data_IF_518047395388
#
_entry.id   IF_518047395388
#
_cell.length_a   1.000
_cell.length_b   1.000
_cell.length_c   1.000
_cell.angle_alpha   90.00
_cell.angle_beta   90.00
_cell.angle_gamma   90.00
#
_symmetry.space_group_name_H-M   'P 1'
#
loop_
_entity.id
_entity.type
_entity.pdbx_description
1 polymer ?
#
# COMPACT_ATOMS: atom_id res chain seq x y z
N UNK A 1 -45.79 33.14 -13.57
CA UNK A 1 -44.54 33.48 -13.16
C UNK A 1 -44.63 33.63 -11.87
N UNK A 2 -44.25 32.25 -11.53
CA UNK A 2 -44.14 32.10 -9.81
C UNK A 2 -42.92 32.99 -9.51
N UNK A 3 -43.15 33.78 -8.07
CA UNK A 3 -41.82 34.43 -7.93
C UNK A 3 -40.98 33.09 -7.26
N UNK A 4 -39.72 33.65 -7.82
CA UNK A 4 -38.81 32.35 -7.17
C UNK A 4 -38.10 32.72 -6.02
N UNK A 5 -38.15 31.75 -4.99
CA UNK A 5 -37.77 31.90 -3.32
C UNK A 5 -37.03 32.60 -3.43
N UNK A 6 -36.88 34.02 -2.10
CA UNK A 6 -35.58 34.58 -2.25
C UNK A 6 -34.27 33.69 -2.47
N UNK A 7 -34.34 32.59 -1.43
CA UNK A 7 -33.28 31.75 -1.27
C UNK A 7 -32.75 31.43 -2.98
N UNK A 8 -33.61 30.98 -4.20
CA UNK A 8 -33.41 30.28 -5.72
C UNK A 8 -32.53 32.12 -6.17
N UNK A 9 -33.16 33.15 -5.70
CA UNK A 9 -32.28 34.40 -6.31
C UNK A 9 -30.88 34.19 -5.62
N UNK A 10 -31.06 34.20 -4.46
CA UNK A 10 -29.64 34.37 -3.82
C UNK A 10 -28.74 33.53 -4.54
N UNK A 11 -29.42 32.31 -4.84
CA UNK A 11 -28.61 30.92 -5.11
C UNK A 11 -28.22 31.40 -7.08
N UNK A 12 -28.60 32.13 -7.54
CA UNK A 12 -28.89 32.56 -9.22
C UNK A 12 -27.28 33.80 -8.78
N UNK A 13 -27.82 34.92 -8.11
CA UNK A 13 -26.64 35.58 -7.97
C UNK A 13 -25.22 35.06 -7.82
N UNK A 14 -24.91 34.32 -6.93
CA UNK A 14 -23.87 33.35 -6.28
C UNK A 14 -23.21 32.96 -7.89
N UNK A 15 -24.00 32.27 -8.46
CA UNK A 15 -23.89 31.30 -9.94
C UNK A 15 -23.16 32.76 -11.11
N UNK A 16 -22.98 34.17 -10.81
CA UNK A 16 -22.97 35.34 -11.87
C UNK A 16 -21.43 35.39 -10.85
N UNK A 17 -21.14 35.15 -10.03
CA UNK A 17 -19.88 35.92 -9.58
C UNK A 17 -18.82 34.45 -9.76
N UNK A 18 -19.29 32.98 -9.92
CA UNK A 18 -18.08 32.04 -10.23
C UNK A 18 -17.35 32.28 -11.52
N UNK A 19 -16.23 32.02 -11.07
CA UNK A 19 -15.42 32.35 -12.58
C UNK A 19 -14.85 30.17 -12.78
N UNK A 20 -14.83 30.63 -13.84
CA UNK A 20 -14.23 28.80 -14.54
C UNK A 20 -13.59 27.95 -13.32
N UNK A 21 -12.36 28.56 -12.71
CA UNK A 21 -11.80 27.49 -11.59
C UNK A 21 -12.91 27.51 -10.77
N UNK A 22 -13.53 28.63 -10.12
CA UNK A 22 -14.69 28.51 -8.84
C UNK A 22 -15.34 26.96 -9.67
N UNK A 23 -15.89 27.03 -10.50
CA UNK A 23 -16.74 25.95 -11.22
C UNK A 23 -16.05 24.49 -11.51
N UNK A 24 -15.09 24.85 -11.82
CA UNK A 24 -14.04 23.42 -11.27
C UNK A 24 -14.32 22.87 -10.08
N UNK A 25 -14.10 23.56 -8.88
CA UNK A 25 -13.63 23.72 -7.67
C UNK A 25 -15.19 23.14 -6.86
N UNK A 26 -16.20 23.81 -7.10
CA UNK A 26 -17.52 23.66 -6.61
C UNK A 26 -17.91 22.01 -7.35
N UNK A 27 -17.68 21.82 -8.45
CA UNK A 27 -17.73 20.58 -8.96
C UNK A 27 -17.22 19.16 -8.79
N UNK A 28 -15.85 19.60 -8.30
CA UNK A 28 -15.22 18.68 -7.34
C UNK A 28 -15.39 17.91 -6.20
N UNK A 29 -15.79 19.03 -5.63
CA UNK A 29 -16.57 18.97 -4.24
C UNK A 29 -17.77 18.59 -4.19
N UNK A 30 -18.51 18.88 -5.20
CA UNK A 30 -19.96 17.87 -5.68
C UNK A 30 -19.57 16.37 -5.67
N UNK A 31 -18.24 16.10 -6.20
CA UNK A 31 -18.37 14.32 -6.26
C UNK A 31 -18.71 13.30 -5.53
N UNK A 32 -18.84 14.15 -4.27
CA UNK A 32 -19.46 12.57 -3.29
C UNK A 32 -20.94 12.09 -3.05
N UNK A 33 -21.82 13.31 -3.90
CA UNK A 33 -23.16 13.30 -4.04
C UNK A 33 -23.91 13.30 -5.57
N UNK A 34 -22.97 13.50 -6.75
CA UNK A 34 -22.92 13.89 -7.82
C UNK A 34 -22.50 12.61 -8.64
N UNK A 35 -22.92 11.61 -9.61
CA UNK A 35 -21.93 10.70 -10.28
C UNK A 35 -21.22 12.07 -11.54
N UNK A 36 -19.85 12.16 -11.90
CA UNK A 36 -19.04 12.58 -12.53
C UNK A 36 -19.34 13.02 -13.80
N UNK A 37 -19.92 11.80 -14.06
CA UNK A 37 -20.18 11.96 -15.60
C UNK A 37 -21.61 12.79 -16.02
N UNK A 38 -22.29 12.97 -15.03
CA UNK A 38 -23.02 14.59 -14.44
C UNK A 38 -22.69 15.59 -14.67
N UNK A 39 -21.71 15.24 -14.03
CA UNK A 39 -20.78 17.24 -13.53
C UNK A 39 -20.48 17.58 -14.48
N UNK A 40 -19.50 16.32 -15.24
CA UNK A 40 -19.34 16.83 -17.05
C UNK A 40 -19.86 17.12 -17.73
N UNK A 41 -21.19 16.98 -17.97
CA UNK A 41 -21.92 17.86 -18.96
C UNK A 41 -23.13 18.80 -18.18
N UNK A 42 -22.48 19.18 -17.06
CA UNK A 42 -23.21 20.53 -16.70
C UNK A 42 -22.39 21.53 -16.72
N UNK A 43 -22.37 22.19 -17.97
CA UNK A 43 -22.02 23.57 -18.53
C UNK A 43 -21.72 24.69 -17.29
N UNK A 44 -23.14 25.13 -17.01
CA UNK A 44 -23.28 25.82 -16.03
C UNK A 44 -23.28 25.76 -14.69
N UNK A 45 -23.05 26.64 -13.43
CA UNK A 45 -23.70 26.40 -12.09
C UNK A 45 -24.90 25.93 -11.46
N UNK A 46 -26.04 26.42 -12.49
CA UNK A 46 -27.24 26.67 -12.38
C UNK A 46 -27.64 25.24 -12.76
N UNK A 47 -26.73 24.32 -13.72
CA UNK A 47 -27.36 23.06 -13.74
C UNK A 47 -26.95 21.96 -12.84
N UNK A 48 -25.77 22.02 -11.64
CA UNK A 48 -25.16 21.48 -10.80
C UNK A 48 -26.70 21.85 -9.72
N UNK A 49 -26.74 23.02 -9.64
CA UNK A 49 -27.59 23.51 -8.49
C UNK A 49 -28.92 22.51 -9.13
N UNK A 50 -29.40 22.65 -10.03
CA UNK A 50 -30.68 21.49 -10.63
C UNK A 50 -30.75 19.96 -10.17
N UNK A 51 -29.30 19.71 -10.38
CA UNK A 51 -28.89 18.36 -9.65
C UNK A 51 -29.03 17.99 -8.31
N UNK A 52 -28.52 18.99 -7.33
CA UNK A 52 -28.78 19.33 -6.17
C UNK A 52 -30.10 19.61 -5.53
N UNK A 53 -31.33 19.82 -6.26
CA UNK A 53 -32.34 20.30 -6.01
C UNK A 53 -33.31 19.60 -4.81
N UNK A 54 -32.96 17.89 -4.62
CA UNK A 54 -33.36 17.17 -3.71
C UNK A 54 -32.84 17.39 -2.25
N UNK A 55 -31.54 18.24 -2.06
CA UNK A 55 -31.25 18.20 -0.61
C UNK A 55 -31.88 19.14 0.15
N UNK A 56 -32.23 18.98 1.72
CA UNK A 56 -33.26 19.34 2.10
C UNK A 56 -32.51 21.33 2.49
N UNK A 57 -31.43 21.44 2.51
CA UNK A 57 -30.64 22.95 2.70
C UNK A 57 -29.78 22.94 1.40
N UNK A 58 -29.96 23.38 0.43
CA UNK A 58 -29.40 23.64 -0.46
C UNK A 58 -27.97 24.72 -0.59
N UNK A 59 -28.94 26.08 0.12
CA UNK A 59 -28.10 27.01 0.59
C UNK A 59 -27.08 26.62 1.18
N UNK A 60 -26.95 25.99 2.42
CA UNK A 60 -26.02 25.44 3.38
C UNK A 60 -24.62 24.66 2.74
N UNK A 61 -25.79 23.64 2.09
CA UNK A 61 -24.78 22.45 1.10
C UNK A 61 -24.06 23.54 0.32
N UNK A 62 -24.46 24.59 -0.30
CA UNK A 62 -23.67 25.62 -1.29
C UNK A 62 -22.39 26.61 -0.63
N UNK A 63 -23.29 26.66 0.40
CA UNK A 63 -22.34 27.80 1.80
C UNK A 63 -20.88 26.96 2.19
N UNK A 64 -20.98 25.85 2.82
CA UNK A 64 -20.06 24.42 3.17
C UNK A 64 -18.86 24.72 1.54
N UNK A 65 -19.21 24.56 0.35
CA UNK A 65 -18.78 24.72 -0.48
C UNK A 65 -17.89 25.68 -0.69
N UNK A 66 -18.55 27.07 -1.04
CA UNK A 66 -17.82 28.44 -1.20
C UNK A 66 -16.80 28.69 0.06
N UNK A 67 -17.23 28.08 1.74
CA UNK A 67 -16.23 28.71 2.43
C UNK A 67 -14.95 28.03 2.29
N UNK A 68 -14.91 26.50 1.71
CA UNK A 68 -14.03 25.67 1.78
C UNK A 68 -12.90 26.41 0.63
N UNK A 69 -13.99 27.02 -0.65
CA UNK A 69 -13.35 27.34 -1.88
C UNK A 69 -12.42 28.40 -1.56
N UNK A 70 -12.97 29.56 0.11
CA UNK A 70 -11.99 30.85 0.12
C UNK A 70 -13.38 31.66 -0.30
N UNK A 71 -14.49 31.44 -0.29
CA UNK A 71 -15.34 32.67 -1.26
C UNK A 71 -16.48 33.11 0.14
N UNK A 72 -15.58 34.03 0.98
CA UNK A 72 -16.53 34.61 2.33
C UNK A 72 -17.21 35.26 1.46
N UNK A 73 -17.27 35.96 0.57
CA UNK A 73 -18.24 37.16 0.30
C UNK A 73 -19.36 36.22 -0.26
N UNK A 74 -19.36 35.64 -1.01
CA UNK A 74 -20.61 34.79 -1.76
C UNK A 74 -21.14 34.03 -0.25
N UNK A 75 -20.72 33.35 0.52
CA UNK A 75 -21.51 33.22 1.75
C UNK A 75 -21.97 33.62 2.44
N UNK A 76 -22.40 35.62 2.56
CA UNK A 76 -22.62 36.20 3.39
C UNK A 76 -23.73 36.65 2.02
N UNK A 77 -23.59 36.28 0.61
CA UNK A 77 -24.41 37.16 -0.24
C UNK A 77 -25.82 35.55 -0.18
N UNK A 78 -25.17 34.41 0.04
CA UNK A 78 -26.16 33.40 0.99
C UNK A 78 -27.03 33.73 1.83
N UNK A 79 -26.59 34.81 2.53
CA UNK A 79 -27.55 35.24 4.15
C UNK A 79 -26.80 33.97 4.88
N UNK A 80 -26.12 33.50 5.02
CA UNK A 80 -25.47 32.50 5.84
C UNK A 80 -24.06 33.35 6.94
N UNK A 81 -24.14 33.52 8.35
CA UNK A 81 -23.15 33.16 9.03
C UNK A 81 -21.69 32.95 8.78
N UNK A 82 -21.11 33.70 8.53
CA UNK A 82 -19.55 32.70 7.84
C UNK A 82 -19.00 32.10 9.14
N UNK A 83 -19.14 32.89 10.04
CA UNK A 83 -18.47 31.72 10.97
C UNK A 83 -19.15 30.73 11.68
N UNK A 84 -20.45 30.48 11.71
CA UNK A 84 -21.35 29.31 11.65
C UNK A 84 -20.59 28.68 10.76
N UNK A 85 -21.05 29.04 9.63
CA UNK A 85 -20.32 28.02 8.13
C UNK A 85 -18.97 27.65 8.60
N UNK A 86 -18.04 28.04 8.81
CA UNK A 86 -16.77 28.31 9.43
C UNK A 86 -16.48 26.87 10.28
N UNK A 87 -17.52 26.94 11.29
CA UNK A 87 -18.02 25.89 12.78
C UNK A 87 -17.93 24.81 11.58
N UNK A 88 -19.17 24.79 11.10
CA UNK A 88 -19.55 23.19 10.40
C UNK A 88 -19.35 22.67 9.46
N UNK A 89 -18.05 23.53 8.74
CA UNK A 89 -17.13 23.14 7.72
C UNK A 89 -16.03 22.19 8.52
N UNK A 90 -15.56 22.63 9.67
CA UNK A 90 -14.65 22.19 10.40
C UNK A 90 -15.07 20.79 10.74
N UNK A 91 -16.70 20.57 11.73
CA UNK A 91 -17.08 19.50 12.25
C UNK A 91 -17.16 18.64 11.53
N UNK A 92 -17.28 17.09 11.56
CA UNK A 92 -17.08 15.90 10.66
C UNK A 92 -18.47 16.03 10.71
N UNK A 93 -19.22 15.91 11.84
CA UNK A 93 -20.70 15.51 12.14
C UNK A 93 -22.04 16.27 11.50
N UNK A 94 -21.51 17.75 11.18
CA UNK A 94 -22.15 18.41 10.83
C UNK A 94 -21.94 19.67 9.01
N UNK A 95 -20.78 19.02 8.72
CA UNK A 95 -20.21 18.86 7.62
C UNK A 95 -20.97 18.71 6.06
N UNK A 96 -21.58 19.20 5.84
CA UNK A 96 -21.74 18.18 4.25
C UNK A 96 -20.90 17.95 3.23
N UNK A 97 -19.38 18.16 3.72
CA UNK A 97 -18.71 17.22 2.61
C UNK A 97 -17.54 16.46 3.47
N UNK A 98 -17.39 15.37 2.81
CA UNK A 98 -16.55 14.04 3.40
C UNK A 98 -14.96 14.81 3.83
N UNK A 99 -14.66 14.43 4.94
CA UNK A 99 -13.53 14.72 5.39
C UNK A 99 -12.05 14.42 4.11
N UNK A 100 -12.68 13.14 3.42
CA UNK A 100 -11.57 12.55 2.34
C UNK A 100 -11.56 13.70 1.52
N UNK A 101 -12.85 13.76 0.68
CA UNK A 101 -13.44 15.33 -0.24
C UNK A 101 -12.35 16.40 0.24
N UNK A 102 -12.75 17.08 1.16
CA UNK A 102 -12.09 18.08 1.93
C UNK A 102 -10.42 17.43 1.80
N UNK A 103 -9.89 17.17 2.33
CA UNK A 103 -8.20 16.52 2.26
C UNK A 103 -7.62 16.61 0.88
N UNK A 104 -8.14 16.14 -0.03
CA UNK A 104 -7.92 16.08 -1.50
C UNK A 104 -8.35 17.16 -1.93
N UNK A 105 -9.21 18.32 -1.56
CA UNK A 105 -9.38 19.36 -2.05
C UNK A 105 -8.48 20.49 -1.60
N UNK A 106 -7.66 20.78 -0.24
CA UNK A 106 -6.82 21.00 0.15
C UNK A 106 -5.51 21.49 -0.73
N UNK A 107 -5.30 19.43 -1.07
CA UNK A 107 -3.84 19.18 -1.43
C UNK A 107 -3.92 19.64 -2.73
N UNK A 108 -4.98 19.58 -3.73
CA UNK A 108 -5.43 20.03 -4.80
C UNK A 108 -4.92 21.91 -4.78
N UNK A 109 -5.47 22.55 -3.88
CA UNK A 109 -5.15 24.04 -3.95
C UNK A 109 -3.78 24.32 -4.02
N UNK A 110 -3.06 23.58 -2.97
CA UNK A 110 -1.80 24.06 -2.48
C UNK A 110 -1.11 23.48 -3.90
N UNK A 111 -0.89 22.58 -4.54
CA UNK A 111 -1.02 21.75 -6.00
C UNK A 111 0.03 22.99 -6.91
N UNK A 112 1.26 23.24 -7.75
CA UNK A 112 1.48 23.91 -8.22
C UNK A 112 1.11 22.75 -9.89
N UNK A 113 0.91 24.22 -10.78
CA UNK A 113 0.64 22.82 -12.35
C UNK A 113 1.72 22.10 -12.78
N UNK A 114 3.00 22.93 -12.34
CA UNK A 114 4.03 21.79 -11.87
C UNK A 114 5.04 21.07 -11.48
N UNK A 115 3.76 21.01 -9.97
CA UNK A 115 3.82 19.33 -9.03
C UNK A 115 3.11 18.58 -9.24
N UNK A 116 1.69 18.61 -10.69
CA UNK A 116 1.17 18.16 -10.75
C UNK A 116 1.77 17.30 -12.18
N UNK A 117 2.35 18.14 -13.07
CA UNK A 117 3.22 17.34 -13.87
C UNK A 117 3.78 16.40 -13.59
N UNK A 118 5.26 16.81 -12.39
CA UNK A 118 5.73 15.84 -11.81
C UNK A 118 5.12 14.67 -11.24
N UNK A 119 3.63 15.17 -10.82
CA UNK A 119 3.02 13.51 -10.20
C UNK A 119 2.49 12.59 -11.28
N UNK A 120 2.05 13.47 -12.68
CA UNK A 120 1.89 12.58 -13.64
C UNK A 120 3.17 11.77 -14.23
N UNK A 121 4.39 12.63 -14.51
CA UNK A 121 5.83 11.77 -14.54
C UNK A 121 5.83 10.67 -13.95
N UNK A 122 5.81 11.18 -12.93
CA UNK A 122 6.22 9.58 -11.57
C UNK A 122 5.11 9.08 -11.55
N UNK A 123 3.85 8.56 -12.05
CA UNK A 123 3.20 7.98 -11.79
C UNK A 123 2.77 7.34 -12.83
N UNK A 124 3.49 7.82 -14.05
CA UNK A 124 3.61 6.87 -15.78
C UNK A 124 3.50 5.25 -15.61
N UNK A 125 4.72 5.04 -14.98
CA UNK A 125 4.68 3.65 -14.94
C UNK A 125 4.14 2.72 -14.78
N UNK A 126 3.66 3.14 -13.38
CA UNK A 126 2.53 2.95 -12.00
C UNK A 126 1.19 2.52 -12.67
N UNK A 127 0.94 3.51 -13.83
CA UNK A 127 -0.22 3.80 -14.74
C UNK A 127 -0.14 3.39 -15.82
N UNK A 128 -0.08 1.97 -16.31
CA UNK A 128 0.57 1.40 -17.62
C UNK A 128 -0.84 1.83 -19.10
N UNK A 129 -1.99 2.14 -18.17
CA UNK A 129 -3.12 2.73 -19.66
C UNK A 129 -3.53 3.97 -19.33
N UNK A 130 -2.20 4.96 -18.67
CA UNK A 130 -2.63 6.47 -18.47
C UNK A 130 -2.39 7.33 -19.58
N UNK A 131 -1.50 6.79 -20.35
CA UNK A 131 -1.21 7.53 -21.81
C UNK A 131 -2.04 8.57 -22.92
N UNK A 132 -3.47 7.85 -22.92
CA UNK A 132 -4.48 8.29 -23.71
C UNK A 132 -5.09 9.52 -22.47
N UNK A 133 -5.29 9.48 -21.56
CA UNK A 133 -5.14 10.40 -20.34
C UNK A 133 -4.41 11.83 -20.04
N UNK A 134 -3.30 11.32 -19.82
CA UNK A 134 -1.89 12.14 -20.43
C UNK A 134 -1.89 13.82 -21.00
N UNK A 135 -2.32 13.36 -22.70
CA UNK A 135 -2.77 13.86 -23.52
C UNK A 135 -3.72 14.45 -23.27
N UNK A 136 -5.08 14.35 -22.83
CA UNK A 136 -5.95 15.29 -22.70
C UNK A 136 -5.65 16.47 -21.55
N UNK A 137 -5.37 15.70 -20.19
CA UNK A 137 -4.93 16.71 -19.11
C UNK A 137 -4.13 17.76 -19.58
N UNK A 138 -3.38 17.83 -20.57
CA UNK A 138 -2.05 18.44 -21.17
C UNK A 138 -2.83 19.69 -21.97
N UNK A 139 -4.36 19.23 -22.61
CA UNK A 139 -5.04 20.08 -23.50
C UNK A 139 -5.96 21.35 -22.93
N UNK A 140 -6.61 20.86 -21.25
CA UNK A 140 -6.86 21.27 -20.55
C UNK A 140 -6.38 22.56 -19.91
N UNK A 141 -6.58 23.89 -19.66
CA UNK A 141 -6.45 24.90 -19.02
C UNK A 141 -5.83 24.23 -17.43
N UNK A 142 -5.46 25.39 -17.10
CA UNK A 142 -4.07 25.28 -15.58
C UNK A 142 -5.29 25.07 -14.32
N UNK A 143 -6.22 25.84 -14.22
CA UNK A 143 -7.14 25.79 -13.02
C UNK A 143 -8.30 23.68 -13.47
N UNK A 144 -8.01 23.34 -14.18
CA UNK A 144 -8.75 21.89 -14.75
C UNK A 144 -7.78 20.37 -14.26
N UNK A 145 -6.61 20.72 -14.08
CA UNK A 145 -5.67 19.48 -14.52
C UNK A 145 -5.23 18.86 -13.12
N UNK A 146 -5.41 19.83 -11.85
CA UNK A 146 -5.33 18.90 -10.86
C UNK A 146 -6.47 17.79 -10.53
N UNK A 147 -7.34 18.85 -10.67
CA UNK A 147 -9.01 17.71 -10.01
C UNK A 147 -9.34 17.12 -11.26
N UNK A 148 -8.76 16.43 -12.67
CA UNK A 148 -8.86 15.50 -13.52
C UNK A 148 -7.48 14.54 -13.26
N UNK A 149 -6.51 14.92 -12.89
CA UNK A 149 -5.26 14.11 -12.46
C UNK A 149 -6.17 13.45 -11.16
N UNK A 150 -6.79 13.56 -10.19
CA UNK A 150 -7.04 13.45 -9.26
C UNK A 150 -8.50 12.58 -9.45
N UNK A 151 -8.92 12.81 -10.30
CA UNK A 151 -10.64 11.60 -11.03
C UNK A 151 -9.70 10.86 -11.24
N UNK A 152 -8.90 11.16 -12.31
CA UNK A 152 -8.27 9.68 -13.13
C UNK A 152 -7.67 8.57 -12.25
N UNK A 153 -7.15 9.26 -10.93
CA UNK A 153 -6.64 8.14 -10.00
C UNK A 153 -7.42 7.71 -9.18
N UNK A 154 -8.56 8.46 -9.13
CA UNK A 154 -9.91 7.75 -8.09
C UNK A 154 -10.44 6.76 -8.92
N UNK A 155 -10.63 7.16 -10.31
CA UNK A 155 -11.12 5.92 -11.28
C UNK A 155 -10.36 4.67 -11.48
N UNK A 156 -9.49 4.63 -11.44
CA UNK A 156 -8.35 3.84 -11.01
C UNK A 156 -8.32 3.14 -10.14
N UNK A 157 -9.35 3.78 -9.14
CA UNK A 157 -9.08 2.71 -7.54
C UNK A 157 -7.72 3.35 -7.00
N UNK A 158 -6.46 3.84 -7.86
CA UNK A 158 -4.96 3.97 -6.95
C UNK A 158 -5.63 5.14 -5.71
N UNK A 159 -6.50 6.03 -5.65
CA UNK A 159 -6.71 6.02 -4.19
C UNK A 159 -8.34 6.40 -3.90
N UNK A 160 -8.87 5.72 -2.55
CA UNK A 160 -10.03 6.29 -2.16
C UNK A 160 -9.74 6.63 -0.94
N UNK A 161 -11.48 6.72 0.14
CA UNK A 161 -11.89 7.24 0.84
C UNK A 161 -11.30 6.14 2.22
N UNK A 162 -10.99 4.94 1.86
CA UNK A 162 -10.03 4.40 2.86
C UNK A 162 -8.41 3.73 1.95
N UNK A 163 -7.52 4.25 1.29
CA UNK A 163 -6.64 4.53 0.99
C UNK A 163 -6.10 5.44 0.09
N UNK A 164 -5.40 6.12 0.98
CA UNK A 164 -4.55 7.48 -0.14
C UNK A 164 -3.08 7.17 0.09
N UNK A 165 -2.60 6.33 0.19
CA UNK A 165 -1.43 5.73 0.40
C UNK A 165 -0.43 6.03 -1.25
N UNK A 166 -0.68 5.91 -2.48
CA UNK A 166 -0.63 6.06 -3.43
C UNK A 166 -0.45 7.93 -3.78
N UNK A 167 -1.12 8.68 -3.36
CA UNK A 167 -0.99 10.35 -3.31
C UNK A 167 -0.42 10.76 -2.10
N UNK A 168 -0.33 9.88 -1.07
CA UNK A 168 0.73 10.39 -0.01
C UNK A 168 2.06 9.91 -0.64
N UNK A 169 2.87 8.98 -1.25
CA UNK A 169 3.77 8.19 -1.72
C UNK A 169 4.30 9.70 -3.02
N UNK A 170 3.00 9.82 -3.83
CA UNK A 170 3.74 11.04 -5.35
C UNK A 170 4.21 12.41 -4.21
N UNK A 171 3.61 12.63 -3.39
CA UNK A 171 3.80 14.16 -2.50
C UNK A 171 5.28 13.71 -2.43
N UNK A 172 5.64 12.67 -1.89
CA UNK A 172 6.88 12.47 -1.37
C UNK A 172 7.81 12.78 -2.43
N UNK A 173 7.40 11.85 -3.99
CA UNK A 173 8.62 11.69 -4.88
C UNK A 173 8.52 13.25 -5.90
N UNK A 174 7.70 14.11 -5.51
CA UNK A 174 7.60 15.07 -5.88
C UNK A 174 8.19 16.52 -5.11
N UNK A 175 8.45 16.06 -3.71
CA UNK A 175 9.25 16.90 -2.54
C UNK A 175 8.29 17.84 -1.88
N UNK A 176 6.97 17.52 -2.51
CA UNK A 176 5.82 18.11 -1.26
C UNK A 176 5.37 17.11 -0.18
N UNK A 177 6.31 17.15 0.18
CA UNK A 177 6.00 15.99 1.75
C UNK A 177 4.73 17.17 2.86
N UNK A 178 5.46 18.50 2.45
CA UNK A 178 4.31 19.46 3.19
C UNK A 178 3.02 19.33 3.52
N UNK A 179 2.30 18.87 2.18
CA UNK A 179 1.29 18.69 2.05
C UNK A 179 0.45 17.22 2.60
N UNK A 180 1.40 16.18 3.07
CA UNK A 180 1.10 15.26 3.94
C UNK A 180 0.18 14.81 4.80
N UNK A 181 0.17 15.95 5.68
CA UNK A 181 -0.09 16.41 6.77
C UNK A 181 -1.54 16.38 6.34
N UNK A 182 -1.97 16.85 5.18
CA UNK A 182 -3.55 17.59 5.20
C UNK A 182 -4.25 16.23 4.96
N UNK A 183 -3.80 14.83 4.31
CA UNK A 183 -4.24 13.75 4.16
C UNK A 183 -4.61 13.01 5.52
N UNK A 184 -3.54 13.34 6.62
CA UNK A 184 -3.90 12.71 8.21
C UNK A 184 -5.40 12.80 8.86
N UNK A 185 -6.13 14.02 7.86
CA UNK A 185 -7.62 14.36 8.23
C UNK A 185 -8.40 13.35 8.29
N UNK A 186 -8.39 12.65 7.06
CA UNK A 186 -9.02 11.73 6.46
C UNK A 186 -9.33 10.38 7.71
N UNK A 187 -10.76 10.60 7.99
CA UNK A 187 -11.31 9.50 8.99
C UNK A 187 -10.97 7.92 8.45
N UNK A 188 -10.59 7.01 9.78
CA UNK A 188 -10.38 5.71 8.95
C UNK A 188 -8.28 5.58 8.13
N UNK A 189 -8.28 6.49 7.80
CA UNK A 189 -6.96 6.29 7.24
C UNK A 189 -5.82 6.65 8.14
N UNK A 190 -5.48 5.68 9.20
CA UNK A 190 -4.57 5.64 10.29
C UNK A 190 -3.36 5.88 9.69
N UNK A 191 -2.22 6.59 8.78
CA UNK A 191 -1.31 7.20 8.97
C UNK A 191 -0.14 6.32 9.67
N UNK A 192 -0.54 6.19 10.80
CA UNK A 192 0.18 5.80 11.84
C UNK A 192 0.14 4.08 11.81
N UNK A 193 -1.17 3.62 10.93
CA UNK A 193 -0.90 2.40 10.66
C UNK A 193 0.11 1.51 9.47
N UNK A 194 0.56 2.92 9.02
CA UNK A 194 1.55 2.18 7.65
C UNK A 194 2.78 2.61 8.08
N UNK A 195 4.09 1.51 7.53
CA UNK A 195 5.29 1.96 7.90
C UNK A 195 5.89 2.82 7.38
N UNK A 196 6.38 3.97 7.72
CA UNK A 196 7.13 4.92 6.94
C UNK A 196 7.66 4.71 6.06
N UNK A 197 7.73 4.75 4.53
CA UNK A 197 8.76 4.28 3.86
C UNK A 197 9.12 5.46 2.83
N UNK A 198 10.75 5.47 2.57
CA UNK A 198 10.92 6.31 2.22
C UNK A 198 12.11 5.81 0.47
N UNK A 199 11.16 5.67 -0.56
CA UNK A 199 11.53 5.13 -1.68
C UNK A 199 13.09 5.35 -2.22
N UNK A 200 13.65 6.20 -1.67
CA UNK A 200 14.42 6.92 -2.50
C UNK A 200 15.83 5.96 -1.21
N UNK A 201 15.79 5.57 0.15
CA UNK A 201 16.31 4.51 0.88
C UNK A 201 14.92 3.31 1.02
N UNK A 202 14.61 2.90 0.22
CA UNK A 202 14.24 1.63 1.11
C UNK A 202 14.92 0.43 1.93
N UNK A 203 15.86 -0.08 1.41
CA UNK A 203 16.72 -0.95 2.20
C UNK A 203 17.70 -1.24 1.11
N UNK A 204 18.69 -2.31 2.47
CA UNK A 204 18.93 -4.00 1.33
C UNK A 204 18.67 -4.71 1.84
N UNK A 205 18.61 -5.84 0.37
CA UNK A 205 18.30 -6.73 0.05
C UNK A 205 18.83 -8.12 -0.04
N UNK A 206 19.31 -9.14 1.19
CA UNK A 206 20.69 -9.88 0.61
C UNK A 206 19.07 -10.82 0.07
N UNK A 207 20.24 -11.65 -0.82
CA UNK A 207 20.02 -13.29 -1.71
C UNK A 207 20.82 -13.90 -1.07
N UNK A 208 20.24 -15.10 -0.37
CA UNK A 208 21.45 -16.02 -0.37
C UNK A 208 20.76 -17.62 -1.35
N UNK A 209 21.55 -17.57 -2.68
CA UNK A 209 21.03 -19.07 -3.18
C UNK A 209 21.99 -20.22 -3.43
N UNK A 210 21.85 -20.90 -2.48
CA UNK A 210 22.68 -22.34 -2.53
C UNK A 210 21.44 -23.37 -3.56
N UNK A 211 22.67 -23.55 -4.30
CA UNK A 211 22.16 -24.56 -5.46
C UNK A 211 23.00 -26.13 -5.59
N UNK A 212 24.46 -25.71 -5.46
CA UNK A 212 25.26 -27.01 -5.37
C UNK A 212 25.75 -27.57 -3.94
N UNK A 213 25.46 -28.24 -3.60
CA UNK A 213 26.21 -28.99 -2.47
C UNK A 213 26.72 -30.00 -2.01
N UNK A 214 27.53 -29.76 -1.33
CA UNK A 214 28.98 -30.77 -1.26
C UNK A 214 28.60 -32.35 -0.53
N UNK A 215 27.41 -32.73 -0.28
CA UNK A 215 26.99 -33.73 0.12
C UNK A 215 25.84 -34.38 -0.81
N UNK A 216 25.37 -35.50 -0.41
CA UNK A 216 24.48 -36.01 -1.12
C UNK A 216 22.77 -35.47 -1.47
N UNK A 217 22.67 -34.10 -0.88
CA UNK A 217 21.87 -33.47 -1.09
C UNK A 217 21.38 -32.81 -2.93
N UNK A 218 20.66 -32.96 -3.85
CA UNK A 218 20.51 -32.68 -4.88
C UNK A 218 20.44 -31.73 -5.10
N UNK A 219 21.12 -31.12 -6.44
CA UNK A 219 21.97 -29.62 -7.09
C UNK A 219 20.36 -29.29 -7.11
N UNK A 220 20.03 -27.60 -6.55
CA UNK A 220 18.98 -27.08 -6.83
C UNK A 220 18.68 -26.66 -8.47
N UNK A 221 18.61 -27.40 -9.27
CA UNK A 221 18.72 -26.53 -10.77
C UNK A 221 17.30 -25.78 -10.66
N UNK A 222 17.41 -24.69 -11.50
CA UNK A 222 16.95 -23.40 -11.63
C UNK A 222 16.26 -22.63 -10.25
N UNK A 223 17.24 -22.70 -9.59
CA UNK A 223 17.03 -21.73 -8.30
C UNK A 223 18.26 -20.43 -8.54
N UNK A 224 19.04 -20.48 -9.75
CA UNK A 224 19.04 -19.31 -10.27
C UNK A 224 17.69 -18.09 -10.75
N UNK A 225 17.06 -19.18 -11.33
CA UNK A 225 15.96 -18.31 -11.93
C UNK A 225 15.38 -17.44 -10.80
N UNK A 226 15.05 -17.86 -9.55
CA UNK A 226 14.47 -17.29 -8.49
C UNK A 226 15.13 -16.14 -8.26
N UNK A 227 16.84 -16.23 -8.18
CA UNK A 227 17.44 -15.37 -7.64
C UNK A 227 17.29 -14.17 -8.16
N UNK A 228 17.43 -14.66 -9.57
CA UNK A 228 17.42 -13.29 -10.99
C UNK A 228 16.17 -12.55 -10.43
N UNK A 229 14.95 -13.69 -10.14
CA UNK A 229 13.70 -12.58 -10.48
C UNK A 229 13.39 -11.99 -9.20
N UNK A 230 13.73 -12.04 -7.81
CA UNK A 230 14.00 -11.84 -6.42
C UNK A 230 14.98 -10.25 -6.73
N UNK A 231 16.18 -10.23 -7.57
CA UNK A 231 17.21 -9.47 -7.22
C UNK A 231 16.29 -8.53 -8.76
N UNK A 232 15.44 -8.67 -9.69
CA UNK A 232 14.64 -7.93 -10.42
C UNK A 232 13.99 -7.18 -9.58
N UNK A 233 12.83 -7.91 -9.16
CA UNK A 233 11.66 -7.62 -8.23
C UNK A 233 12.57 -6.33 -7.18
N UNK A 234 13.25 -6.65 -6.58
CA UNK A 234 14.12 -5.71 -5.76
C UNK A 234 14.66 -4.32 -6.04
N UNK A 235 15.17 -5.10 -6.70
CA UNK A 235 15.73 -3.46 -7.55
C UNK A 235 14.75 -2.85 -8.00
N UNK A 236 13.62 -3.16 -8.71
CA UNK A 236 12.80 -1.94 -9.44
C UNK A 236 12.18 -1.16 -8.12
N UNK A 237 11.97 -2.12 -7.10
CA UNK A 237 11.74 -1.26 -5.24
C UNK A 237 13.21 -0.45 -4.98
N UNK A 238 13.65 -0.64 -5.14
CA UNK A 238 15.09 0.66 -5.38
C UNK A 238 15.92 -0.14 -4.30
N UNK A 239 15.84 -1.46 -3.72
CA UNK A 239 16.78 -2.01 -2.46
C UNK A 239 18.13 -2.09 -3.79
N UNK A 240 18.76 -2.04 -1.84
CA UNK A 240 20.26 -2.40 -2.74
C UNK A 240 20.62 -3.86 -2.45
N UNK A 241 20.54 -4.62 -3.74
CA UNK A 241 20.70 -6.04 -3.77
C UNK A 241 22.58 -6.55 -3.49
N UNK A 242 22.45 -7.40 -2.61
CA UNK A 242 23.76 -8.29 -2.45
C UNK A 242 23.06 -9.41 -2.47
N UNK A 243 23.97 -10.54 -3.97
CA UNK A 243 23.63 -11.62 -3.75
C UNK A 243 24.86 -12.40 -3.63
N UNK A 244 24.82 -13.82 -2.60
CA UNK A 244 25.43 -14.55 -2.76
C UNK A 244 24.81 -16.09 -2.45
N UNK A 245 26.03 -17.19 -3.32
CA UNK A 245 25.94 -18.27 -3.92
C UNK A 245 26.66 -19.27 -3.15
N UNK A 246 25.95 -20.64 -2.72
CA UNK A 246 26.56 -21.45 -2.23
C UNK A 246 27.35 -21.56 -0.93
N UNK A 247 26.68 -20.83 0.10
CA UNK A 247 27.24 -20.37 1.11
C UNK A 247 27.21 -21.82 2.41
N UNK A 248 28.19 -21.90 2.89
CA UNK A 248 28.30 -23.21 4.10
C UNK A 248 27.46 -22.29 5.20
N UNK A 249 26.95 -22.99 5.86
CA UNK A 249 26.32 -22.63 7.24
C UNK A 249 26.84 -21.79 8.26
N UNK A 250 28.13 -22.00 8.53
CA UNK A 250 28.97 -20.71 8.95
C UNK A 250 28.66 -19.17 8.34
N UNK A 251 28.87 -19.19 6.65
CA UNK A 251 28.74 -18.26 6.14
C UNK A 251 27.52 -17.48 6.19
N UNK A 252 26.39 -18.24 5.77
CA UNK A 252 24.80 -17.89 6.10
C UNK A 252 24.70 -17.09 7.42
N UNK A 253 25.45 -17.54 8.53
CA UNK A 253 25.50 -16.82 9.89
C UNK A 253 26.36 -15.55 9.82
N UNK A 254 27.58 -16.07 8.99
CA UNK A 254 28.09 -14.52 9.43
C UNK A 254 27.84 -13.09 8.05
N UNK A 255 26.74 -13.76 6.93
CA UNK A 255 26.66 -12.67 6.19
C UNK A 255 25.33 -12.12 6.76
N UNK A 256 24.64 -12.58 7.43
CA UNK A 256 23.61 -12.23 8.48
C UNK A 256 24.21 -11.43 9.45
N UNK A 257 24.77 -11.46 10.15
CA UNK A 257 25.56 -11.43 11.32
C UNK A 257 25.92 -9.66 10.89
N UNK A 258 26.85 -9.87 9.48
CA UNK A 258 27.67 -8.90 9.10
C UNK A 258 26.21 -7.52 8.31
N UNK A 259 25.14 -7.76 8.10
CA UNK A 259 23.96 -7.34 7.69
C UNK A 259 23.76 -6.19 9.01
N UNK A 260 23.38 -7.64 9.75
CA UNK A 260 22.71 -6.97 11.33
C UNK A 260 23.59 -5.88 12.03
N UNK A 261 24.89 -5.58 11.61
CA UNK A 261 25.80 -5.00 11.97
C UNK A 261 26.02 -3.40 11.37
N UNK A 262 25.56 -3.52 10.31
CA UNK A 262 25.39 -2.41 9.98
C UNK A 262 24.64 -1.27 10.05
N UNK A 263 24.74 0.21 9.89
CA UNK A 263 23.68 1.48 10.15
C UNK A 263 22.76 1.52 9.25
N UNK A 264 21.32 0.78 9.62
CA UNK A 264 20.60 0.79 8.55
C UNK A 264 19.12 2.32 9.00
N UNK A 265 19.87 2.96 9.83
CA UNK A 265 18.75 4.57 10.20
C UNK A 265 18.52 5.07 9.09
N UNK A 266 19.13 5.17 7.60
CA UNK A 266 18.61 5.98 6.81
C UNK A 266 17.64 4.93 5.99
N UNK A 267 17.57 3.54 6.03
CA UNK A 267 16.70 2.93 5.63
C UNK A 267 15.40 2.52 6.11
N UNK A 268 13.99 2.58 5.18
CA UNK A 268 13.03 1.94 5.87
C UNK A 268 12.73 0.19 6.45
N UNK A 269 13.42 -0.41 5.79
CA UNK A 269 13.53 -1.51 6.04
C UNK A 269 14.64 -2.86 5.64
N UNK A 270 15.00 -4.15 6.34
CA UNK A 270 15.86 -4.94 5.54
C UNK A 270 14.57 -6.16 4.99
N UNK A 271 15.67 -6.79 3.97
CA UNK A 271 15.08 -7.70 2.89
C UNK A 271 16.39 -9.10 2.82
N UNK A 272 16.16 -10.37 3.49
CA UNK A 272 16.63 -11.38 3.49
C UNK A 272 15.75 -12.45 3.00
N UNK A 273 16.18 -13.04 1.58
CA UNK A 273 16.17 -14.00 0.98
C UNK A 273 17.25 -15.16 0.87
N UNK A 274 16.13 -16.47 1.26
CA UNK A 274 17.42 -17.40 1.13
C UNK A 274 16.14 -18.37 0.30
N UNK A 275 17.07 -19.00 -0.49
CA UNK A 275 16.98 -20.02 -1.11
C UNK A 275 17.93 -21.28 -1.01
N UNK A 276 17.61 -22.19 0.07
CA UNK A 276 18.10 -23.47 -0.12
C UNK A 276 17.46 -25.07 -0.16
N UNK A 277 18.20 -25.91 0.28
CA UNK A 277 17.40 -26.84 0.78
C UNK A 277 17.13 -26.66 2.35
N UNK A 278 15.92 -27.13 3.03
CA UNK A 278 15.87 -27.12 4.70
C UNK A 278 15.55 -28.41 5.20
N UNK A 279 15.05 -28.17 6.32
CA UNK A 279 13.79 -28.92 7.49
C UNK A 279 13.08 -28.18 8.27
N UNK A 280 12.52 -28.69 9.24
CA UNK A 280 11.37 -28.11 10.00
C UNK A 280 12.22 -26.71 10.79
N UNK A 281 11.96 -25.02 10.48
CA UNK A 281 12.15 -24.13 10.72
C UNK A 281 13.95 -23.89 10.67
N UNK A 282 14.40 -24.74 9.54
CA UNK A 282 15.73 -24.39 9.41
C UNK A 282 16.21 -24.33 8.07
N UNK A 283 16.93 -23.41 7.32
CA UNK A 283 18.09 -23.72 5.97
C UNK A 283 19.03 -24.61 5.90
N UNK A 284 19.25 -24.49 4.72
CA UNK A 284 21.18 -25.64 5.02
C UNK A 284 21.90 -24.77 4.04
N UNK A 285 23.29 -24.86 5.08
CA UNK A 285 24.86 -24.64 4.43
C UNK A 285 24.80 -25.40 3.06
N UNK A 286 25.20 -25.30 2.13
CA UNK A 286 26.01 -26.16 0.83
C UNK A 286 26.76 -27.47 1.81
N UNK A 287 27.11 -27.32 2.98
CA UNK A 287 27.93 -28.17 3.52
C UNK A 287 26.91 -29.39 4.29
N UNK A 288 26.05 -29.15 3.91
CA UNK A 288 24.16 -30.02 4.08
C UNK A 288 24.00 -30.00 6.05
N UNK A 289 24.57 -28.92 6.64
CA UNK A 289 24.47 -28.36 8.00
C UNK A 289 23.45 -27.77 8.54
N UNK A 290 22.12 -28.10 9.09
CA UNK A 290 21.13 -27.11 9.64
C UNK A 290 21.25 -25.72 10.03
N UNK A 291 20.88 -24.82 10.08
CA UNK A 291 20.84 -23.29 9.93
C UNK A 291 19.46 -23.07 10.65
N UNK A 292 18.70 -22.70 11.67
CA UNK A 292 17.70 -22.47 12.37
C UNK A 292 17.51 -20.93 11.65
N UNK A 293 16.12 -20.91 11.44
CA UNK A 293 15.96 -19.42 11.09
C UNK A 293 15.74 -18.94 12.30
N UNK A 294 15.74 -18.95 13.63
CA UNK A 294 15.39 -18.25 14.40
C UNK A 294 17.05 -17.44 14.57
N UNK A 295 17.82 -18.25 14.72
CA UNK A 295 19.43 -18.06 14.71
C UNK A 295 20.14 -17.05 13.83
N UNK A 296 19.19 -16.85 12.01
CA UNK A 296 19.43 -15.43 11.59
C UNK A 296 18.21 -14.32 12.32
N UNK A 297 17.19 -14.53 12.21
CA UNK A 297 16.71 -13.77 12.64
C UNK A 297 16.40 -12.31 14.38
N UNK A 298 17.10 -13.25 15.16
CA UNK A 298 17.15 -12.99 16.41
C UNK A 298 18.78 -11.86 16.64
N UNK A 299 19.38 -11.60 15.41
CA UNK A 299 20.46 -10.99 14.43
C UNK A 299 19.93 -9.33 14.46
N UNK A 300 18.56 -9.07 14.41
CA UNK A 300 17.52 -8.23 13.82
C UNK A 300 16.93 -7.90 14.73
N UNK A 301 17.04 -8.24 15.83
CA UNK A 301 15.98 -7.30 17.03
C UNK A 301 16.32 -6.46 17.42
N UNK A 302 15.23 -5.63 17.96
CA UNK A 302 15.32 -4.11 18.13
C UNK A 302 16.87 -4.11 19.27
N UNK A 303 16.77 -5.26 19.90
CA UNK A 303 18.30 -4.78 21.33
C UNK A 303 19.38 -5.70 20.22
N UNK A 304 19.29 -5.91 19.61
CA UNK A 304 20.62 -6.33 18.69
C UNK A 304 21.02 -5.31 17.39
N UNK A 305 20.00 -5.07 16.65
CA UNK A 305 19.70 -4.04 16.03
C UNK A 305 19.07 -2.83 15.80
N UNK A 306 19.89 -2.13 16.72
CA UNK A 306 18.72 -0.63 17.27
C UNK A 306 18.62 0.13 15.99
N UNK A 307 19.33 0.18 14.76
CA UNK A 307 18.90 1.19 13.84
C UNK A 307 17.38 0.03 12.73
N UNK A 308 17.39 -0.89 13.30
CA UNK A 308 16.08 -1.34 12.22
C UNK A 308 14.94 -1.54 13.90
N UNK A 309 14.74 -0.78 14.67
CA UNK A 309 14.18 -0.58 15.81
C UNK A 309 12.42 -0.21 15.53
N UNK A 310 10.94 -0.72 15.27
CA UNK A 310 9.98 -0.26 14.74
C UNK A 310 10.23 0.01 12.92
N UNK A 311 11.14 -1.14 12.39
CA UNK A 311 11.15 -1.01 10.66
C UNK A 311 11.11 -2.39 10.44
N UNK A 312 10.40 -2.87 9.14
CA UNK A 312 10.00 -4.37 8.55
C UNK A 312 11.90 -4.71 8.56
N UNK A 313 11.28 -6.04 9.20
CA UNK A 313 12.57 -7.12 9.06
C UNK A 313 11.89 -8.40 8.07
N UNK A 314 12.30 -8.41 6.61
CA UNK A 314 11.03 -9.45 5.84
C UNK A 314 11.77 -10.69 5.40
N UNK A 315 11.94 -11.43 5.75
CA UNK A 315 12.40 -13.13 5.40
C UNK A 315 11.51 -13.29 4.67
N UNK A 316 12.32 -14.06 3.25
CA UNK A 316 11.34 -14.96 2.06
C UNK A 316 12.43 -16.15 2.25
N UNK A 317 11.79 -17.51 2.92
CA UNK A 317 12.46 -18.32 2.88
C UNK A 317 12.23 -19.45 1.60
N UNK A 318 12.82 -20.01 0.74
CA UNK A 318 12.32 -20.93 -0.27
C UNK A 318 13.27 -22.55 0.15
N UNK A 319 12.46 -22.89 0.86
CA UNK A 319 12.85 -24.37 1.46
C UNK A 319 12.02 -24.74 2.14
N UNK A 320 12.54 -26.50 1.80
CA UNK A 320 11.31 -27.15 2.18
C UNK A 320 11.34 -27.70 3.92
N UNK A 321 10.19 -27.21 4.80
CA UNK A 321 9.74 -27.18 6.09
C UNK A 321 9.93 -28.65 6.48
N UNK A 322 9.99 -29.75 5.81
CA UNK A 322 9.97 -31.18 6.46
C UNK A 322 9.50 -32.29 4.77
N UNK A 323 9.13 -33.06 5.00
CA UNK A 323 8.85 -33.98 4.43
C UNK A 323 7.66 -34.60 3.63
N UNK A 324 6.42 -33.81 4.63
CA UNK A 324 5.58 -34.64 4.08
C UNK A 324 4.69 -33.61 2.79
N UNK A 325 3.79 -34.41 1.85
CA UNK A 325 3.47 -34.16 0.97
C UNK A 325 2.05 -33.71 1.58
N UNK A 326 1.64 -32.12 0.53
CA UNK A 326 0.29 -31.51 0.87
C UNK A 326 -0.94 -32.57 0.40
N UNK A 327 -1.75 -33.50 0.86
CA UNK A 327 -2.46 -34.44 -0.01
C UNK A 327 -4.02 -33.03 -0.33
N UNK A 328 -3.94 -33.63 -1.42
CA UNK A 328 -5.81 -33.04 -2.80
C UNK A 328 -6.44 -33.23 -1.30
N UNK A 329 -7.08 -32.38 -1.05
CA UNK A 329 -8.81 -32.15 -0.05
C UNK A 329 -9.79 -32.12 -1.51
N UNK A 330 -10.29 -32.42 -1.31
CA UNK A 330 -12.05 -32.47 -2.61
C UNK A 330 -12.51 -31.30 -1.24
N UNK A 331 -12.78 -29.85 -1.60
CA UNK A 331 -13.97 -29.50 -0.84
C UNK A 331 -14.94 -29.85 -0.88
N UNK A 332 -15.24 -29.91 0.25
CA UNK A 332 -16.45 -30.51 1.49
C UNK A 332 -17.17 -28.91 1.20
N UNK A 333 -18.78 -29.09 0.91
CA UNK A 333 -20.06 -27.99 0.97
C UNK A 333 -19.56 -27.50 2.45
N UNK A 334 -20.17 -25.98 2.20
CA UNK A 334 -20.49 -25.38 3.32
C UNK A 334 -21.05 -25.82 4.64
N UNK A 335 -20.67 -25.97 5.65
CA UNK A 335 -21.51 -26.24 7.00
C UNK A 335 -21.85 -24.72 7.44
N UNK A 336 -22.78 -24.17 8.42
CA UNK A 336 -22.81 -23.43 9.05
C UNK A 336 -22.08 -23.14 10.31
N UNK A 337 -21.14 -22.05 10.36
CA UNK A 337 -20.28 -21.38 11.43
C UNK A 337 -20.90 -21.63 12.41
N UNK A 338 -20.73 -22.14 13.50
CA UNK A 338 -20.83 -22.31 15.05
C UNK A 338 -19.65 -20.94 15.54
N UNK A 339 -20.65 -20.39 16.41
CA UNK A 339 -20.17 -19.10 17.22
C UNK A 339 -19.27 -19.80 18.61
N UNK A 340 -17.79 -19.09 18.14
CA UNK A 340 -17.08 -18.88 19.15
C UNK A 340 -17.30 -18.16 19.99
N UNK A 341 -16.77 -18.48 21.74
CA UNK A 341 -16.94 -17.36 22.48
C UNK A 341 -15.43 -16.73 23.10
N UNK A 342 -15.36 -15.57 22.44
CA UNK A 342 -14.73 -14.74 23.17
C UNK A 342 -14.52 -14.59 24.75
N UNK A 343 -13.55 -15.29 25.44
CA UNK A 343 -13.20 -14.60 26.84
C UNK A 343 -12.18 -13.96 26.32
N UNK A 344 -12.31 -12.53 26.64
CA UNK A 344 -11.21 -11.79 26.72
C UNK A 344 -11.17 -11.54 28.31
N UNK A 345 -9.91 -11.59 28.41
CA UNK A 345 -8.93 -10.98 29.96
C UNK A 345 -8.48 -9.58 29.34
N UNK A 346 -9.74 -8.78 30.69
CA UNK A 346 -8.80 -7.44 30.65
C UNK A 346 -7.59 -7.06 31.85
N UNK A 347 -6.38 -7.20 30.75
CA UNK A 347 -5.56 -6.25 32.15
C UNK A 347 -5.42 -4.87 32.38
N UNK A 348 -5.69 -4.17 33.09
CA UNK A 348 -5.99 -2.67 33.21
C UNK A 348 -4.31 -2.44 33.84
N UNK A 349 -4.11 -1.31 32.95
CA UNK A 349 -3.28 -0.53 32.88
C UNK A 349 -2.69 0.86 33.38
N UNK A 350 -2.28 1.23 34.75
CA UNK A 350 -2.07 2.24 35.13
C UNK A 350 -1.30 3.57 34.35
N UNK A 351 -1.90 4.32 33.71
CA UNK A 351 -1.30 5.27 33.19
C UNK A 351 -0.29 6.20 34.21
N UNK A 352 0.86 6.46 33.75
CA UNK A 352 1.49 7.22 34.48
C UNK A 352 2.80 8.08 33.02
N UNK A 353 2.44 9.33 33.38
CA UNK A 353 3.42 10.33 32.16
C UNK A 353 4.49 10.30 31.79
N UNK A 354 4.56 10.71 30.23
CA UNK A 354 6.15 10.38 29.49
C UNK A 354 6.38 9.55 28.56
N UNK A 355 5.75 8.91 27.73
CA UNK A 355 5.90 7.59 27.05
C UNK A 355 6.90 7.56 25.94
N UNK A 356 8.04 7.36 26.36
CA UNK A 356 9.26 6.85 25.13
C UNK A 356 8.34 5.87 24.55
N UNK A 357 7.89 5.52 23.74
CA UNK A 357 7.41 4.21 22.26
C UNK A 357 8.08 3.11 22.91
N UNK A 358 7.72 1.99 23.66
CA UNK A 358 8.65 1.11 23.68
C UNK A 358 7.71 0.29 23.25
N UNK A 359 8.67 -0.52 21.92
CA UNK A 359 8.52 -1.33 20.98
C UNK A 359 8.81 -2.65 21.75
N UNK A 360 7.98 -3.84 21.52
CA UNK A 360 8.63 -5.53 21.32
C UNK A 360 9.81 -5.46 20.69
N UNK A 361 10.59 -6.13 21.09
CA UNK A 361 11.88 -6.92 21.26
C UNK A 361 11.96 -7.33 19.50
N UNK A 362 10.75 -8.53 19.54
CA UNK A 362 10.74 -9.18 18.56
C UNK A 362 9.53 -8.78 17.45
N UNK A 363 9.39 -7.38 17.78
CA UNK A 363 8.22 -6.39 16.48
C UNK A 363 9.03 -7.01 15.19
N UNK A 364 7.75 -6.10 14.35
CA UNK A 364 7.82 -5.82 12.97
C UNK A 364 8.64 -6.76 11.53
N UNK A 365 8.97 -8.07 12.05
CA UNK A 365 9.47 -8.87 11.86
C UNK A 365 8.06 -9.64 10.86
N UNK A 366 8.78 -9.81 9.26
CA UNK A 366 7.64 -11.03 8.67
C UNK A 366 8.56 -12.20 8.27
N UNK A 367 8.03 -13.31 8.23
CA UNK A 367 8.80 -14.66 8.22
C UNK A 367 7.78 -15.27 6.83
N UNK A 368 8.30 -14.91 5.58
CA UNK A 368 7.27 -15.78 4.84
C UNK A 368 7.82 -17.09 3.64
N UNK A 369 7.37 -18.20 4.29
CA UNK A 369 7.87 -19.71 4.22
C UNK A 369 7.10 -20.17 2.63
N UNK A 370 7.99 -21.17 1.77
CA UNK A 370 7.40 -21.52 0.74
C UNK A 370 6.55 -22.62 0.71
N UNK A 371 6.56 -23.45 1.72
CA UNK A 371 5.35 -24.88 2.57
C UNK A 371 4.89 -24.17 3.60
N UNK A 372 3.70 -25.21 3.87
CA UNK A 372 3.45 -25.19 5.35
C UNK A 372 4.24 -25.51 6.09
N UNK A 373 4.48 -25.66 7.60
CA UNK A 373 5.55 -26.61 8.63
C UNK A 373 5.06 -27.95 8.27
N UNK A 374 6.56 -28.53 8.31
CA UNK A 374 6.37 -29.99 8.34
C UNK A 374 6.17 -30.79 6.49
N UNK A 375 5.97 -29.77 5.88
CA UNK A 375 5.68 -30.46 4.31
C UNK A 375 7.10 -29.81 3.34
N UNK A 376 7.22 -30.36 2.28
CA UNK A 376 8.19 -30.62 1.47
C UNK A 376 7.43 -28.85 0.61
N UNK A 377 8.30 -28.39 -0.40
CA UNK A 377 8.37 -27.13 -1.39
C UNK A 377 9.00 -27.89 -2.38
N UNK A 378 8.40 -26.92 -3.47
CA UNK A 378 8.80 -27.55 -4.76
C UNK A 378 9.12 -26.58 -5.89
N UNK A 379 9.93 -26.89 -6.62
CA UNK A 379 10.32 -26.15 -7.93
C UNK A 379 10.57 -26.52 -9.10
N UNK A 380 9.79 -26.07 -10.33
CA UNK A 380 10.35 -26.80 -11.58
C UNK A 380 11.89 -25.90 -12.05
N UNK A 381 12.93 -27.06 -12.43
CA UNK A 381 13.98 -26.31 -12.98
C UNK A 381 14.24 -25.51 -14.33
N UNK A 382 12.94 -25.35 -14.76
CA UNK A 382 12.96 -24.35 -16.24
C UNK A 382 12.49 -23.02 -15.54
N UNK A 383 11.36 -23.15 -14.34
CA UNK A 383 10.58 -21.76 -14.29
C UNK A 383 10.64 -21.28 -12.78
N UNK A 384 11.34 -22.14 -12.16
CA UNK A 384 11.77 -21.87 -11.26
C UNK A 384 10.98 -22.07 -9.89
N UNK A 385 10.81 -21.78 -8.58
CA UNK A 385 9.83 -22.17 -7.50
C UNK A 385 8.86 -21.81 -7.57
N UNK A 386 7.82 -22.10 -7.37
CA UNK A 386 6.10 -21.73 -7.57
C UNK A 386 5.78 -20.48 -6.24
N UNK A 387 6.51 -20.60 -5.27
CA UNK A 387 6.85 -19.39 -4.45
C UNK A 387 7.07 -18.34 -4.68
N UNK A 388 8.34 -18.02 -5.48
CA UNK A 388 9.36 -16.84 -5.35
C UNK A 388 8.68 -16.05 -6.67
N UNK A 389 8.15 -17.22 -7.51
CA UNK A 389 7.82 -16.98 -8.83
C UNK A 389 6.17 -16.15 -8.96
N UNK A 390 5.44 -16.84 -7.88
CA UNK A 390 4.37 -16.20 -7.63
C UNK A 390 4.46 -14.86 -7.05
N UNK A 391 5.24 -14.76 -6.22
CA UNK A 391 5.57 -13.81 -4.93
C UNK A 391 6.64 -12.21 -5.92
N UNK A 392 7.37 -12.67 -6.97
CA UNK A 392 7.97 -11.90 -7.34
C UNK A 392 6.55 -10.67 -8.65
N UNK A 393 5.82 -12.15 -9.29
CA UNK A 393 4.93 -11.22 -10.04
C UNK A 393 3.75 -10.94 -9.41
N UNK A 394 3.33 -11.10 -8.21
CA UNK A 394 2.54 -10.64 -7.22
C UNK A 394 2.76 -8.70 -6.76
N UNK A 395 4.08 -8.82 -6.53
CA UNK A 395 4.68 -7.73 -5.58
C UNK A 395 4.56 -6.67 -7.10
N UNK A 396 5.37 -6.92 -8.21
CA UNK A 396 5.15 -6.04 -9.18
C UNK A 396 3.81 -5.72 -10.08
N UNK A 397 3.05 -6.72 -9.89
CA UNK A 397 1.29 -6.26 -10.14
C UNK A 397 0.56 -5.08 -9.36
N UNK A 398 0.81 -5.39 -7.75
CA UNK A 398 -0.08 -5.02 -7.14
C UNK A 398 0.43 -4.51 -5.77
N UNK A 399 1.71 -4.34 -5.37
CA UNK A 399 2.73 -3.58 -4.67
C UNK A 399 2.14 -2.09 -4.14
N UNK A 400 1.25 -1.46 -4.96
CA UNK A 400 0.86 0.12 -5.16
C UNK A 400 -0.53 -0.04 -4.42
N UNK A 401 -1.39 -0.62 -4.92
CA UNK A 401 -2.41 -1.24 -4.21
C UNK A 401 -2.89 -2.31 -3.40
N UNK A 402 -1.94 -2.61 -2.88
CA UNK A 402 -2.07 -4.14 -1.50
C UNK A 402 -1.24 -3.95 -0.73
N UNK A 403 -1.20 -4.22 0.23
CA UNK A 403 -0.17 -3.76 1.65
C UNK A 403 0.73 -5.09 1.41
N UNK A 404 1.30 -5.40 1.74
CA UNK A 404 2.22 -6.82 1.42
C UNK A 404 1.92 -8.25 2.05
N UNK A 405 0.84 -7.90 3.45
CA UNK A 405 0.25 -9.42 3.78
C UNK A 405 -0.85 -9.68 2.90
N UNK A 406 -1.37 -8.74 2.39
CA UNK A 406 -2.93 -8.90 1.35
C UNK A 406 -1.91 -9.23 -0.19
N UNK A 407 -0.77 -9.37 -0.63
CA UNK A 407 -0.31 -9.78 -1.74
C UNK A 407 0.45 -11.40 -1.00
N UNK A 408 0.70 -11.37 -0.25
CA UNK A 408 1.00 -12.68 0.78
C UNK A 408 -0.26 -13.86 0.47
N UNK A 409 -1.21 -13.44 1.01
CA UNK A 409 -2.60 -13.85 1.11
C UNK A 409 -2.92 -14.42 -0.56
N UNK A 410 -2.95 -13.24 -1.61
CA UNK A 410 -2.75 -13.73 -2.90
C UNK A 410 -1.98 -14.47 -3.55
N UNK A 411 -0.71 -14.62 -3.21
CA UNK A 411 0.60 -15.40 -3.20
C UNK A 411 -0.25 -16.89 -2.65
N UNK A 412 -0.80 -16.76 -1.53
CA UNK A 412 -0.77 -17.95 -1.06
C UNK A 412 -2.59 -19.11 -2.35
N UNK A 413 -2.74 -17.81 -2.39
CA UNK A 413 -4.09 -18.28 -3.07
C UNK A 413 -3.63 -19.07 -4.67
N UNK A 414 -2.61 -18.06 -5.25
CA UNK A 414 -2.46 -18.40 -6.44
C UNK A 414 -1.37 -19.79 -6.49
N UNK A 415 -0.77 -19.85 -5.70
CA UNK A 415 0.38 -21.48 -5.30
C UNK A 415 -0.77 -22.55 -5.16
N UNK A 416 -1.43 -22.53 -3.95
CA UNK A 416 -2.40 -23.32 -3.72
C UNK A 416 -3.24 -23.95 -4.93
N UNK A 417 -3.33 -23.34 -5.84
CA UNK A 417 -3.92 -23.58 -7.53
C UNK A 417 -3.20 -24.70 -8.23
N UNK A 418 -1.55 -24.22 -8.50
CA UNK A 418 -0.76 -25.48 -9.34
C UNK A 418 -0.87 -26.67 -8.78
N UNK A 419 -1.16 -27.43 -9.91
CA UNK A 419 -1.36 -29.63 -10.00
C UNK A 419 0.10 -29.31 -10.30
N UNK A 420 1.05 -29.67 -8.97
CA UNK A 420 2.76 -29.79 -9.02
C UNK A 420 3.02 -31.40 -9.85
N UNK A 421 3.51 -31.66 -10.99
CA UNK A 421 3.66 -33.19 -11.23
C UNK A 421 5.23 -33.34 -10.24
N UNK A 422 4.97 -34.71 -9.81
CA UNK A 422 5.99 -35.62 -9.59
C UNK A 422 6.01 -36.83 -9.84
N UNK A 423 6.98 -37.45 -9.60
CA UNK A 423 7.15 -39.06 -10.16
C UNK A 423 5.83 -39.52 -10.20
N UNK A 424 5.28 -40.52 -10.79
CA UNK A 424 4.49 -41.60 -11.12
C UNK A 424 3.23 -40.55 -12.26
N UNK A 425 3.05 -39.76 -12.74
CA UNK A 425 2.37 -39.07 -13.04
C UNK A 425 0.96 -38.74 -11.68
N UNK A 426 1.70 -38.60 -10.88
CA UNK A 426 1.12 -37.96 -9.40
C UNK A 426 1.23 -36.54 -8.92
N UNK A 427 0.28 -35.78 -9.22
CA UNK A 427 0.08 -34.28 -8.45
C UNK A 427 -0.24 -33.81 -7.01
N UNK A 428 0.64 -33.34 -7.06
CA UNK A 428 0.73 -32.57 -5.39
C UNK A 428 0.05 -30.88 -5.65
N UNK A 429 0.16 -30.21 -3.99
CA UNK A 429 -0.51 -29.17 -3.88
C UNK A 429 0.82 -28.69 -2.95
N UNK A 430 0.23 -27.64 -2.72
CA UNK A 430 1.28 -26.70 -1.89
C UNK A 430 0.58 -25.07 -1.48
N UNK A 431 0.63 -24.83 -0.29
CA UNK A 431 0.40 -23.82 0.22
C UNK A 431 1.81 -23.00 0.87
N UNK A 432 2.18 -21.51 0.29
CA UNK A 432 2.88 -20.76 1.44
C UNK A 432 2.46 -20.74 2.59
N UNK A 433 3.52 -20.31 3.40
CA UNK A 433 2.95 -19.87 4.93
C UNK A 433 3.60 -18.55 5.71
N UNK A 434 3.38 -17.80 6.07
CA UNK A 434 3.90 -16.79 6.83
C UNK A 434 3.57 -16.86 8.37
N UNK A 435 4.91 -16.06 9.21
CA UNK A 435 4.44 -15.30 10.49
C UNK A 435 4.81 -13.76 9.99
N UNK A 436 3.69 -13.11 11.00
CA UNK A 436 3.97 -11.91 11.16
C UNK A 436 3.87 -11.20 12.49
N UNK A 437 4.41 -10.49 12.93
CA UNK A 437 4.66 -9.34 13.98
C UNK A 437 4.96 -7.91 13.75
N UNK A 438 4.49 -8.03 12.49
CA UNK A 438 4.08 -6.28 11.69
C UNK A 438 3.29 -5.51 12.67
N UNK A 439 3.76 -4.50 12.62
CA UNK A 439 2.54 -3.90 13.59
C UNK A 439 2.04 -3.10 12.66
N UNK A 440 2.75 -2.31 11.55
CA UNK A 440 1.98 -1.34 11.13
C UNK A 440 1.80 -1.98 9.40
N UNK A 441 1.17 -1.71 8.48
CA UNK A 441 0.54 -1.62 7.13
C UNK A 441 2.35 -1.89 6.42
N UNK A 442 2.55 -2.35 5.18
CA UNK A 442 3.48 -2.10 4.58
C UNK A 442 3.11 -1.98 3.27
N UNK A 443 3.77 -1.04 2.75
CA UNK A 443 3.76 -1.03 0.71
C UNK A 443 4.87 -1.21 0.45
N UNK A 444 5.07 -1.56 -0.85
CA UNK A 444 5.99 -1.29 -1.54
C UNK A 444 5.53 0.01 -2.82
N UNK A 445 6.60 0.88 -3.25
CA UNK A 445 6.74 1.95 -4.21
C UNK A 445 7.33 1.21 -5.32
N UNK A 446 7.11 1.09 -6.39
CA UNK A 446 8.29 0.70 -7.56
C UNK A 446 9.34 2.04 -8.11
N UNK A 447 10.21 1.90 -8.04
CA UNK A 447 11.07 3.20 -8.90
C UNK A 447 11.38 2.95 -10.60
N UNK A 448 10.90 4.12 -11.16
CA UNK A 448 11.20 4.16 -12.38
C UNK A 448 12.39 3.82 -12.87
N UNK A 449 13.43 2.95 -12.89
CA UNK A 449 14.55 2.62 -13.51
C UNK A 449 14.25 3.44 -15.18
N UNK A 450 14.96 4.66 -15.25
CA UNK A 450 15.51 4.87 -16.01
C UNK A 450 16.44 3.77 -17.44
#
# INVERSE_FOLDING_TARGET
MGCASDETMRLLDVCKDLDSHDIASFKYLCQDDIDLKRLDTSHETTDIFQLLSHKESLIEYVGHRLCLMDRPCLVKELGLDLEAVKSAVGDVTTSTITQYRKALFNVAQDLSMEDVIAMIQKSRDCLKNFSPAVRQIEKIGKSGKVFEFLNIIQEKKHITSNNVSFLYQLLYDINRGDLVHILDSIKGYDLNGFYPFDQCYPGKCIIINNCKFENDLLERKGSHLDADELSKTFRQLNYKIERHEDLKSHQILEVTDTLSKQDHSRYSSVVVCILSHGGPRSVYGVDGFPVPVRNLTEKFTGSNCKSLAGKPKLFFVQACQGKKEQIVQRKAAPRPAAKARNDVIAVEIDEDDTVEEVIPDESDFLLAFSTAPGCSSYRDPNNGSYFIQALCDQIQKDCIRNHLLDILTDVNKRVSKYDIPIEDDQTVKTVPSYYSSLTHKLHFFPVNTR
#
